data_IF_296984912714
#
_entry.id   IF_296984912714
#
_cell.length_a   1.000
_cell.length_b   1.000
_cell.length_c   1.000
_cell.angle_alpha   90.00
_cell.angle_beta   90.00
_cell.angle_gamma   90.00
#
_symmetry.space_group_name_H-M   'P 1'
#
loop_
_entity.id
_entity.type
_entity.pdbx_description
1 polymer ?
#
# COMPACT_ATOMS: atom_id res chain seq x y z
N UNK A 1 3.57 4.94 38.82
CA UNK A 1 2.19 4.01 38.74
C UNK A 1 2.83 3.31 36.81
N UNK A 2 2.38 2.32 37.12
CA UNK A 2 3.34 1.77 36.01
C UNK A 2 2.10 1.57 34.96
N UNK A 3 2.51 1.67 33.38
CA UNK A 3 1.40 1.80 32.31
C UNK A 3 1.50 0.35 31.77
N UNK A 4 0.38 -0.03 30.88
CA UNK A 4 0.35 -1.23 29.86
C UNK A 4 1.18 -0.50 28.55
N UNK A 5 1.93 -1.28 28.07
CA UNK A 5 2.30 -0.66 26.79
C UNK A 5 1.83 -1.77 26.23
N UNK A 6 1.63 -1.82 24.89
CA UNK A 6 1.55 -3.40 24.12
C UNK A 6 3.38 -3.32 23.25
N UNK A 7 3.66 -4.79 23.60
CA UNK A 7 4.96 -5.27 22.87
C UNK A 7 4.66 -5.91 21.96
N UNK A 8 5.33 -5.54 20.59
CA UNK A 8 4.77 -6.89 19.44
C UNK A 8 6.52 -7.39 19.02
N UNK A 9 6.59 -8.10 19.08
CA UNK A 9 7.77 -9.14 18.91
C UNK A 9 7.70 -10.19 18.01
N UNK A 10 8.78 -11.33 17.43
CA UNK A 10 8.75 -11.75 16.25
C UNK A 10 7.95 -13.21 17.36
N UNK A 11 7.98 -13.54 18.63
CA UNK A 11 7.20 -14.70 18.64
C UNK A 11 6.13 -14.26 19.26
N UNK A 12 4.90 -13.07 19.19
CA UNK A 12 3.95 -12.73 19.50
C UNK A 12 3.68 -11.11 19.98
N UNK A 13 2.91 -11.08 20.95
CA UNK A 13 2.31 -9.73 21.37
C UNK A 13 2.46 -10.33 23.19
N UNK A 14 2.69 -9.54 23.40
CA UNK A 14 2.97 -9.02 25.12
C UNK A 14 2.53 -8.01 25.51
N UNK A 15 1.89 -7.88 26.98
CA UNK A 15 2.07 -6.48 27.30
C UNK A 15 3.40 -5.90 28.63
N UNK A 16 3.90 -4.48 28.23
CA UNK A 16 4.89 -4.82 29.16
C UNK A 16 3.94 -3.42 30.31
N UNK A 17 4.52 -3.99 31.16
CA UNK A 17 4.17 -3.18 32.22
C UNK A 17 5.14 -2.05 32.51
N UNK A 18 5.42 -0.72 32.23
CA UNK A 18 6.39 -0.03 32.06
C UNK A 18 6.23 1.63 33.09
N UNK A 19 6.80 2.02 33.82
CA UNK A 19 6.74 3.08 34.20
C UNK A 19 7.36 4.33 33.06
N UNK A 20 6.33 5.02 32.73
CA UNK A 20 6.19 6.13 31.98
C UNK A 20 6.97 7.36 32.77
N UNK A 21 7.47 7.47 33.74
CA UNK A 21 7.52 8.52 34.58
C UNK A 21 9.01 8.70 35.10
N UNK A 22 9.59 9.56 35.38
CA UNK A 22 10.85 9.81 35.47
C UNK A 22 11.32 9.04 37.40
N UNK A 23 12.22 8.55 37.90
CA UNK A 23 13.37 8.40 36.83
C UNK A 23 13.78 6.98 36.16
N UNK A 24 12.81 6.45 35.10
CA UNK A 24 12.82 5.39 34.42
C UNK A 24 13.21 5.68 33.21
N UNK A 25 14.55 5.04 32.75
CA UNK A 25 15.29 5.65 31.56
C UNK A 25 14.80 4.70 29.80
N UNK A 26 15.18 4.90 28.96
CA UNK A 26 15.27 4.18 27.95
C UNK A 26 15.83 2.72 28.28
N UNK A 27 17.02 3.21 28.56
CA UNK A 27 17.68 1.37 28.99
C UNK A 27 17.03 0.87 30.01
N UNK A 28 16.44 1.22 30.54
CA UNK A 28 15.04 0.46 31.37
C UNK A 28 14.54 -0.43 30.69
N UNK A 29 13.53 0.21 29.49
CA UNK A 29 12.64 -0.05 28.69
C UNK A 29 13.38 -1.14 27.93
N UNK A 30 14.00 -0.58 27.26
CA UNK A 30 15.17 -1.78 26.48
C UNK A 30 15.49 -3.28 27.27
N UNK A 31 15.66 -3.57 28.22
CA UNK A 31 15.81 -4.34 29.78
C UNK A 31 14.70 -5.02 29.69
N UNK A 32 13.15 -4.10 29.70
CA UNK A 32 12.18 -5.11 29.68
C UNK A 32 11.91 -5.24 28.52
N UNK A 33 11.86 -4.64 27.25
CA UNK A 33 11.82 -5.65 25.64
C UNK A 33 12.76 -6.52 25.76
N UNK A 34 14.14 -6.72 26.06
CA UNK A 34 14.98 -7.60 25.97
C UNK A 34 14.61 -8.72 26.64
N UNK A 35 13.26 -9.17 27.83
CA UNK A 35 13.27 -9.72 28.90
C UNK A 35 11.99 -10.67 28.27
N UNK A 36 11.32 -9.56 27.66
CA UNK A 36 9.73 -10.31 27.19
C UNK A 36 9.98 -11.01 25.44
N UNK A 37 10.66 -10.12 24.58
CA UNK A 37 11.23 -10.36 23.40
C UNK A 37 12.04 -11.48 22.97
N UNK A 38 13.31 -11.69 23.81
CA UNK A 38 14.45 -12.20 23.57
C UNK A 38 15.36 -11.28 23.18
N UNK A 39 15.00 -10.63 23.07
CA UNK A 39 16.01 -9.35 21.58
C UNK A 39 16.83 -8.84 22.91
N UNK A 40 18.47 -8.89 22.61
CA UNK A 40 19.17 -8.27 23.34
C UNK A 40 19.19 -6.80 23.18
N UNK A 41 18.89 -5.74 24.22
CA UNK A 41 19.16 -4.18 24.14
C UNK A 41 20.00 -3.59 23.26
N UNK A 42 21.21 -4.28 22.60
CA UNK A 42 21.85 -3.58 21.91
C UNK A 42 21.61 -3.89 20.37
N UNK A 43 20.70 -4.67 20.05
CA UNK A 43 20.24 -5.32 18.91
C UNK A 43 18.52 -5.07 18.43
N UNK A 44 17.54 -4.31 19.26
CA UNK A 44 16.42 -3.82 19.14
C UNK A 44 16.69 -2.68 18.35
N UNK A 45 15.44 -2.24 17.52
CA UNK A 45 15.06 -1.24 16.63
C UNK A 45 13.72 -1.53 17.25
N UNK A 46 13.19 -0.22 17.94
CA UNK A 46 11.88 -0.02 18.19
C UNK A 46 10.99 1.22 17.47
N UNK A 47 10.02 0.44 17.25
CA UNK A 47 9.09 1.55 16.22
C UNK A 47 7.81 1.90 17.40
N UNK A 48 7.38 3.03 17.26
CA UNK A 48 6.19 3.43 17.95
C UNK A 48 5.01 4.53 17.51
N UNK A 49 4.05 4.41 17.89
CA UNK A 49 3.09 5.34 16.95
C UNK A 49 1.68 4.99 15.64
N UNK A 50 1.41 5.68 15.05
CA UNK A 50 0.71 5.53 13.93
C UNK A 50 0.65 6.58 12.89
N UNK A 51 1.46 6.71 11.98
CA UNK A 51 2.14 5.04 11.36
C UNK A 51 3.27 5.01 12.16
N UNK A 52 4.22 4.08 12.53
CA UNK A 52 5.27 3.47 13.28
C UNK A 52 6.07 4.25 12.72
N UNK A 53 6.54 5.05 13.69
CA UNK A 53 7.85 5.64 13.81
C UNK A 53 9.30 4.86 14.38
N UNK A 54 10.42 4.73 14.10
CA UNK A 54 11.70 4.39 14.76
C UNK A 54 12.06 5.42 15.91
N UNK A 55 11.68 5.04 16.76
CA UNK A 55 12.54 5.53 18.00
C UNK A 55 13.49 5.96 18.01
N UNK A 56 14.21 6.87 18.39
CA UNK A 56 15.66 7.46 18.50
C UNK A 56 15.68 7.20 20.38
N UNK A 57 16.79 5.53 20.57
CA UNK A 57 17.19 4.90 21.52
C UNK A 57 18.05 5.45 21.92
N UNK A 58 18.34 6.22 23.10
CA UNK A 58 20.29 6.61 23.61
C UNK A 58 19.44 6.36 25.30
N UNK A 59 20.06 5.37 25.98
CA UNK A 59 20.21 4.77 26.99
C UNK A 59 19.80 5.49 28.19
N UNK A 60 20.24 6.44 28.19
CA UNK A 60 20.81 7.43 29.23
C UNK A 60 19.25 8.72 29.26
N UNK A 61 18.76 8.44 27.97
CA UNK A 61 17.86 9.38 28.39
C UNK A 61 16.20 9.15 29.24
N UNK A 62 15.63 9.76 29.70
CA UNK A 62 14.20 9.64 30.30
C UNK A 62 13.34 8.91 29.16
N UNK A 63 12.90 8.10 29.37
CA UNK A 63 11.72 7.48 28.73
C UNK A 63 10.60 8.32 28.54
N UNK A 64 10.21 9.27 29.43
CA UNK A 64 9.68 10.63 28.92
C UNK A 64 9.91 10.75 27.61
N UNK A 65 10.97 11.60 27.08
CA UNK A 65 11.86 11.87 25.85
C UNK A 65 11.46 10.72 24.41
N UNK A 66 10.60 9.53 25.05
CA UNK A 66 9.91 8.76 23.39
C UNK A 66 8.56 9.07 23.09
N UNK A 67 7.96 9.81 24.39
CA UNK A 67 6.55 10.69 24.26
C UNK A 67 5.69 9.59 23.90
N UNK A 68 5.85 8.69 24.81
CA UNK A 68 5.05 7.34 24.80
C UNK A 68 3.98 7.46 25.59
N UNK A 69 2.26 6.83 24.99
CA UNK A 69 1.39 7.48 26.00
C UNK A 69 0.89 5.98 26.50
N UNK A 70 -0.24 5.80 27.38
CA UNK A 70 -0.91 4.51 28.05
C UNK A 70 -1.63 3.84 27.05
N UNK A 71 -1.24 2.77 26.40
CA UNK A 71 -2.10 2.12 25.64
C UNK A 71 -1.29 2.11 24.11
N UNK A 72 -0.13 2.76 23.92
CA UNK A 72 0.76 2.61 23.08
C UNK A 72 1.35 1.04 22.75
N UNK A 73 1.34 1.36 21.42
CA UNK A 73 2.12 0.20 20.64
C UNK A 73 3.69 0.08 20.56
N UNK A 74 4.52 -0.41 21.16
CA UNK A 74 5.86 -0.90 20.95
C UNK A 74 5.75 -2.06 19.75
N UNK A 75 6.70 -2.23 18.82
CA UNK A 75 7.34 -3.02 17.88
C UNK A 75 8.57 -3.14 18.12
N UNK A 76 9.32 -4.16 18.31
CA UNK A 76 10.64 -4.55 18.39
C UNK A 76 10.90 -4.94 16.92
N UNK A 77 11.96 -4.81 16.40
CA UNK A 77 12.30 -5.11 15.43
C UNK A 77 14.33 -6.28 16.04
N UNK A 78 14.72 -7.29 15.41
CA UNK A 78 16.13 -7.30 15.59
C UNK A 78 17.02 -7.03 14.46
N UNK A 79 17.77 -6.22 14.73
CA UNK A 79 18.64 -5.62 14.10
C UNK A 79 20.12 -6.52 13.75
N UNK A 80 20.02 -6.81 12.91
CA UNK A 80 21.61 -7.78 12.55
C UNK A 80 22.17 -7.18 13.10
N UNK A 81 23.24 -7.43 13.90
CA UNK A 81 24.44 -6.74 14.95
C UNK A 81 25.46 -5.78 14.02
N UNK A 82 25.70 -5.09 14.21
CA UNK A 82 26.77 -3.93 13.83
C UNK A 82 27.50 -4.28 14.86
N UNK A 83 28.85 -4.87 13.89
CA UNK A 83 29.67 -5.04 14.91
C UNK A 83 30.46 -3.47 15.11
N UNK A 84 31.15 -3.20 16.26
CA UNK A 84 31.47 -2.24 16.97
C UNK A 84 32.89 -1.67 15.47
N UNK A 85 32.38 -0.34 15.39
CA UNK A 85 33.29 0.31 14.31
C UNK A 85 34.45 1.00 14.40
N UNK A 86 35.57 -0.04 14.25
CA UNK A 86 36.68 0.80 14.51
C UNK A 86 37.00 1.72 14.60
N UNK A 87 37.55 3.02 15.73
CA UNK A 87 38.30 3.75 15.64
C UNK A 87 38.89 4.35 14.17
N UNK A 88 38.60 5.78 13.67
CA UNK A 88 39.16 5.99 12.90
C UNK A 88 41.13 6.38 12.91
N UNK A 89 41.68 5.61 12.36
CA UNK A 89 43.43 5.78 12.07
C UNK A 89 43.18 7.16 11.80
N UNK A 90 44.21 8.05 11.77
CA UNK A 90 44.25 9.03 11.03
C UNK A 90 44.94 9.33 10.13
N UNK A 91 44.70 10.09 8.98
CA UNK A 91 44.73 10.29 7.04
C UNK A 91 46.15 10.78 7.18
N UNK A 92 46.91 9.71 6.24
CA UNK A 92 48.34 10.72 5.39
C UNK A 92 47.66 11.86 4.73
N UNK A 93 48.90 12.59 4.90
CA UNK A 93 48.65 13.98 4.34
C UNK A 93 49.18 13.22 2.62
N UNK A 94 48.56 15.05 1.91
CA UNK A 94 48.39 14.52 0.38
C UNK A 94 49.99 14.54 -0.67
N UNK A 95 50.02 13.82 -1.49
CA UNK A 95 51.03 14.19 -1.84
C UNK A 95 50.62 14.66 -3.34
N UNK A 96 51.69 15.68 -4.16
CA UNK A 96 51.37 16.92 -4.87
C UNK A 96 51.02 16.00 -6.52
N UNK A 97 50.20 17.50 -6.93
CA UNK A 97 49.57 17.24 -7.97
C UNK A 97 50.72 16.93 -9.02
N UNK A 98 50.37 16.71 -10.35
CA UNK A 98 50.57 16.16 -11.95
C UNK A 98 49.82 17.04 -12.76
N UNK A 99 50.10 18.19 -12.89
CA UNK A 99 49.92 19.00 -14.13
C UNK A 99 49.73 18.14 -15.60
N UNK A 100 48.82 18.19 -16.08
CA UNK A 100 48.38 17.37 -17.49
C UNK A 100 47.70 18.40 -18.45
N UNK A 101 47.67 19.07 -19.60
CA UNK A 101 47.24 19.72 -20.62
C UNK A 101 45.76 19.69 -20.79
N UNK A 102 44.84 20.78 -21.26
CA UNK A 102 43.89 20.95 -22.05
C UNK A 102 43.84 20.73 -23.50
N UNK A 103 43.09 20.06 -24.29
CA UNK A 103 42.99 20.13 -25.12
C UNK A 103 41.66 20.99 -25.95
N UNK A 104 41.40 21.87 -26.23
CA UNK A 104 40.69 22.75 -26.87
C UNK A 104 39.81 21.90 -27.82
N UNK A 105 38.53 22.26 -27.79
CA UNK A 105 37.70 21.65 -28.44
C UNK A 105 36.39 22.98 -28.99
N UNK A 106 36.16 23.20 -30.26
CA UNK A 106 35.47 23.73 -31.17
C UNK A 106 33.85 23.92 -30.43
N UNK A 107 33.43 25.08 -30.93
CA UNK A 107 32.30 25.16 -30.46
C UNK A 107 30.90 24.05 -31.35
N UNK A 108 30.38 23.03 -30.60
CA UNK A 108 28.93 21.93 -31.58
C UNK A 108 27.79 23.01 -31.25
N UNK A 109 27.00 23.33 -32.29
CA UNK A 109 25.81 23.52 -32.54
C UNK A 109 24.49 23.16 -31.54
N UNK A 110 23.87 24.64 -31.40
CA UNK A 110 22.54 24.34 -30.20
C UNK A 110 21.85 23.64 -30.71
N UNK A 111 21.21 22.90 -29.42
CA UNK A 111 20.16 21.78 -28.80
C UNK A 111 18.83 22.70 -29.17
N UNK A 112 17.62 22.40 -30.04
CA UNK A 112 16.62 22.51 -29.97
C UNK A 112 15.82 22.76 -28.64
N UNK A 113 15.29 23.57 -27.97
CA UNK A 113 14.58 23.87 -26.92
C UNK A 113 13.86 23.07 -26.79
N UNK A 114 14.00 22.57 -25.25
CA UNK A 114 13.42 21.36 -24.67
C UNK A 114 11.93 21.65 -24.50
N UNK A 115 11.08 21.05 -24.67
CA UNK A 115 9.94 21.29 -24.90
C UNK A 115 9.79 20.57 -23.38
N UNK A 116 8.31 21.63 -22.80
CA UNK A 116 7.89 21.47 -21.66
C UNK A 116 7.53 20.22 -21.41
N UNK A 117 7.58 19.06 -21.39
CA UNK A 117 6.56 17.99 -20.28
C UNK A 117 5.53 18.49 -19.47
N UNK A 118 4.40 19.06 -20.31
CA UNK A 118 3.45 19.04 -19.38
C UNK A 118 3.30 18.77 -18.20
N UNK A 119 2.89 19.68 -16.81
CA UNK A 119 2.49 18.91 -15.56
C UNK A 119 1.62 18.19 -15.80
N UNK A 120 2.17 16.51 -15.50
CA UNK A 120 0.55 15.73 -14.69
C UNK A 120 -0.28 16.48 -14.23
N UNK A 121 -1.84 16.52 -15.01
CA UNK A 121 -2.94 17.08 -14.21
C UNK A 121 -2.98 16.31 -12.90
N UNK A 122 -2.50 17.39 -11.69
CA UNK A 122 -2.57 16.62 -10.56
C UNK A 122 -4.24 16.82 -10.80
N UNK A 123 -4.66 14.84 -10.16
CA UNK A 123 -5.40 14.38 -10.35
C UNK A 123 -6.74 15.41 -9.32
N UNK A 124 -7.77 16.29 -9.25
CA UNK A 124 -8.54 16.45 -8.57
C UNK A 124 -9.82 15.81 -8.76
N UNK A 125 -9.68 14.82 -7.50
CA UNK A 125 -11.08 13.82 -7.73
C UNK A 125 -12.22 15.10 -7.15
N UNK A 126 -12.21 16.04 -7.40
CA UNK A 126 -13.52 17.24 -6.88
C UNK A 126 -14.29 17.64 -8.29
N UNK A 127 -14.59 16.72 -9.27
CA UNK A 127 -15.87 17.19 -10.16
C UNK A 127 -16.27 16.10 -10.93
N UNK A 128 -16.92 15.66 -10.21
CA UNK A 128 -18.62 14.56 -10.14
C UNK A 128 -19.28 15.07 -9.17
N UNK A 129 -20.73 15.18 -9.90
CA UNK A 129 -21.63 16.10 -9.14
C UNK A 129 -21.93 15.09 -7.67
N UNK A 130 -21.98 15.96 -6.90
CA UNK A 130 -22.66 15.55 -5.18
C UNK A 130 -23.33 14.83 -5.00
N UNK A 131 -23.13 12.94 -5.57
CA UNK A 131 -23.83 11.88 -5.06
C UNK A 131 -23.20 12.20 -3.44
N UNK A 132 -24.20 12.29 -2.63
CA UNK A 132 -23.41 11.90 -0.95
C UNK A 132 -22.83 10.87 -0.71
N UNK A 133 -21.10 11.25 -0.54
CA UNK A 133 -20.24 10.10 0.06
C UNK A 133 -21.08 9.55 0.72
N UNK A 134 -20.59 7.75 0.18
CA UNK A 134 -21.08 6.69 1.33
C UNK A 134 -20.05 6.53 1.98
N UNK A 135 -21.00 6.98 3.17
CA UNK A 135 -19.39 6.85 4.81
C UNK A 135 -20.64 6.14 5.91
N UNK A 136 -19.70 5.89 6.54
CA UNK A 136 -20.47 5.21 7.73
C UNK A 136 -19.29 5.76 9.43
N UNK A 137 -19.95 5.88 10.26
CA UNK A 137 -19.07 6.11 11.42
C UNK A 137 -18.08 5.51 12.05
N UNK A 138 -17.32 5.79 12.41
CA UNK A 138 -15.90 4.68 12.79
C UNK A 138 -15.10 5.58 13.86
N UNK A 139 -15.37 5.46 15.48
CA UNK A 139 -14.67 6.34 16.50
C UNK A 139 -14.80 7.29 16.50
N UNK A 140 -16.14 8.30 16.03
CA UNK A 140 -16.12 9.51 15.80
C UNK A 140 -15.72 10.18 14.67
N UNK A 141 -14.88 9.39 14.10
CA UNK A 141 -13.94 9.40 12.10
C UNK A 141 -15.52 9.09 11.40
N UNK A 142 -15.04 9.06 10.08
CA UNK A 142 -16.03 8.62 9.30
C UNK A 142 -14.98 7.73 7.92
N UNK A 143 -15.64 6.47 8.00
CA UNK A 143 -15.04 5.55 6.87
C UNK A 143 -16.17 6.08 5.87
N UNK A 144 -15.18 6.52 4.39
CA UNK A 144 -15.75 6.98 3.86
C UNK A 144 -15.26 5.66 2.39
N UNK A 145 -15.84 5.75 1.18
CA UNK A 145 -15.88 5.40 0.28
C UNK A 145 -15.44 6.53 -0.77
N UNK A 146 -14.23 6.20 -1.15
CA UNK A 146 -13.86 7.02 -2.42
C UNK A 146 -13.22 6.46 -3.40
N UNK A 147 -14.29 6.54 -4.51
CA UNK A 147 -15.06 6.52 -6.00
C UNK A 147 -13.74 6.79 -7.00
N UNK A 148 -13.16 5.64 -7.66
CA UNK A 148 -12.34 5.78 -8.74
C UNK A 148 -13.39 5.85 -10.05
N UNK A 149 -12.04 6.51 -11.10
CA UNK A 149 -12.58 6.59 -12.19
C UNK A 149 -12.57 5.39 -12.93
N UNK A 150 -13.67 5.44 -13.99
CA UNK A 150 -14.59 4.38 -14.73
C UNK A 150 -13.65 4.58 -15.93
N UNK A 151 -12.39 4.40 -15.91
CA UNK A 151 -11.12 4.39 -17.19
C UNK A 151 -10.96 3.08 -17.63
N UNK A 152 -11.00 2.01 -16.94
CA UNK A 152 -10.28 0.96 -17.16
C UNK A 152 -9.18 0.61 -16.33
N UNK A 153 -8.51 1.58 -15.14
CA UNK A 153 -7.93 1.31 -14.31
C UNK A 153 -8.23 1.98 -12.95
N UNK A 154 -9.80 1.71 -12.80
CA UNK A 154 -9.92 2.04 -11.47
C UNK A 154 -8.98 1.04 -10.14
N UNK A 155 -8.60 -0.16 -10.31
CA UNK A 155 -7.91 -0.71 -9.62
C UNK A 155 -6.89 0.46 -9.07
N UNK A 156 -5.58 0.41 -10.17
CA UNK A 156 -4.79 1.39 -10.31
C UNK A 156 -4.89 2.76 -9.58
N UNK A 157 -5.90 3.63 -9.82
CA UNK A 157 -6.21 4.47 -9.04
C UNK A 157 -6.71 4.49 -7.73
N UNK A 158 -7.40 2.93 -7.23
CA UNK A 158 -7.75 3.39 -6.72
C UNK A 158 -6.33 2.56 -5.05
N UNK A 159 -5.66 1.71 -5.67
CA UNK A 159 -4.16 1.24 -5.14
C UNK A 159 -3.52 3.48 -5.16
N UNK A 160 -3.66 3.74 -5.94
CA UNK A 160 -2.44 5.26 -6.58
C UNK A 160 -2.93 5.69 -5.09
N UNK A 161 -4.09 5.98 -4.53
CA UNK A 161 -4.60 6.68 -3.61
C UNK A 161 -4.46 6.11 -1.99
N UNK A 162 -4.54 4.74 -2.12
CA UNK A 162 -4.28 4.35 -0.52
C UNK A 162 -2.67 3.89 -0.64
N UNK A 163 -2.05 3.24 -1.01
CA UNK A 163 -0.64 2.61 -1.18
C UNK A 163 0.12 3.55 -0.64
N UNK A 164 1.33 3.08 0.39
CA UNK A 164 2.39 3.92 0.72
C UNK A 164 2.98 4.83 -0.41
N UNK A 165 4.01 5.37 -0.22
CA UNK A 165 4.60 5.81 -0.90
C UNK A 165 5.70 4.83 -1.62
N UNK A 166 6.23 4.20 -2.29
CA UNK A 166 7.04 3.69 -3.60
C UNK A 166 8.08 3.78 -2.87
N UNK A 167 8.39 2.29 -2.33
CA UNK A 167 9.65 2.09 -1.45
C UNK A 167 11.25 2.83 -1.97
N UNK A 168 11.33 2.43 -3.10
CA UNK A 168 12.09 3.24 -3.71
C UNK A 168 12.30 4.94 -3.86
N UNK A 169 10.91 5.57 -3.53
CA UNK A 169 11.09 6.84 -4.13
C UNK A 169 10.22 7.04 -2.66
N UNK A 170 10.50 6.75 -1.72
CA UNK A 170 9.75 7.64 -0.05
C UNK A 170 8.89 8.80 0.05
N UNK A 171 9.24 9.74 -1.22
CA UNK A 171 8.87 11.09 -1.60
C UNK A 171 7.61 10.98 -2.57
N UNK A 172 7.89 10.07 -3.57
CA UNK A 172 6.50 9.56 -4.35
C UNK A 172 5.22 8.79 -4.10
N UNK A 173 4.05 9.10 -4.32
CA UNK A 173 2.98 8.13 -4.32
C UNK A 173 3.15 7.35 -5.73
N UNK A 174 2.58 6.08 -5.85
CA UNK A 174 2.36 5.63 -6.90
C UNK A 174 1.50 6.10 -7.84
N UNK A 175 1.73 6.50 -9.52
CA UNK A 175 0.67 6.64 -10.14
C UNK A 175 0.30 5.61 -10.53
N UNK A 176 -0.92 5.64 -11.58
CA UNK A 176 -1.15 4.21 -12.15
C UNK A 176 -0.43 3.86 -13.33
N UNK A 177 0.67 4.80 -13.94
CA UNK A 177 1.03 4.30 -14.97
C UNK A 177 2.45 4.09 -14.11
N UNK A 178 3.11 4.34 -13.12
CA UNK A 178 4.29 3.51 -12.17
C UNK A 178 3.56 2.18 -11.86
N UNK A 179 2.07 2.21 -11.48
CA UNK A 179 2.09 0.81 -10.69
C UNK A 179 1.66 -0.53 -12.04
N UNK A 180 1.27 -0.15 -13.01
CA UNK A 180 1.38 -0.70 -14.28
C UNK A 180 2.98 -1.63 -14.76
N UNK A 181 3.78 -0.84 -14.92
CA UNK A 181 5.13 -0.29 -15.04
C UNK A 181 5.61 -1.29 -14.25
N UNK A 182 5.34 -1.62 -12.84
CA UNK A 182 5.81 -2.21 -11.45
C UNK A 182 5.12 -3.38 -11.94
N UNK A 183 4.20 -3.42 -12.01
CA UNK A 183 3.56 -5.16 -12.23
C UNK A 183 4.29 -5.80 -13.19
N UNK A 184 4.40 -5.25 -14.49
CA UNK A 184 5.01 -5.86 -15.58
C UNK A 184 6.54 -6.11 -15.04
N UNK A 185 7.18 -5.15 -14.54
CA UNK A 185 8.40 -5.79 -14.54
C UNK A 185 8.31 -6.13 -13.12
N UNK A 186 8.02 -6.87 -12.23
CA UNK A 186 7.65 -7.91 -11.27
C UNK A 186 7.06 -9.08 -11.62
N UNK A 187 6.22 -9.05 -12.92
CA UNK A 187 6.07 -10.34 -13.88
C UNK A 187 7.10 -10.95 -14.69
N UNK A 188 8.15 -10.19 -15.46
CA UNK A 188 9.28 -10.59 -15.83
C UNK A 188 10.50 -10.75 -14.41
N UNK A 189 10.16 -10.45 -14.15
CA UNK A 189 11.54 -11.03 -13.04
C UNK A 189 11.48 -12.10 -12.28
N UNK A 190 10.22 -12.56 -12.15
CA UNK A 190 10.07 -13.92 -11.15
C UNK A 190 8.79 -15.07 -11.86
N UNK A 191 9.69 -15.32 -13.11
CA UNK A 191 8.90 -16.39 -13.47
C UNK A 191 8.76 -17.70 -13.29
N UNK A 192 9.25 -17.71 -11.53
CA UNK A 192 8.35 -19.29 -10.87
C UNK A 192 7.06 -18.95 -10.28
N UNK A 193 6.92 -17.50 -9.86
CA UNK A 193 5.68 -17.43 -9.53
C UNK A 193 4.71 -16.99 -10.59
N UNK A 194 5.25 -16.08 -11.39
CA UNK A 194 4.03 -15.79 -12.31
C UNK A 194 4.63 -16.56 -13.84
N UNK A 195 3.99 -17.75 -13.90
CA UNK A 195 4.35 -18.52 -14.77
C UNK A 195 2.95 -18.67 -15.65
N UNK A 196 2.95 -19.11 -17.13
CA UNK A 196 1.94 -19.09 -18.05
C UNK A 196 0.34 -19.93 -17.38
N UNK A 197 0.71 -20.60 -16.16
CA UNK A 197 -0.34 -21.22 -15.67
C UNK A 197 -1.05 -20.27 -14.55
N UNK A 198 -0.25 -19.69 -14.24
CA UNK A 198 -0.92 -18.50 -12.90
C UNK A 198 -1.73 -17.29 -14.01
N UNK A 199 -0.84 -16.85 -15.09
CA UNK A 199 -1.12 -15.56 -15.70
C UNK A 199 -2.33 -15.91 -16.90
N UNK A 200 -2.31 -17.35 -16.88
CA UNK A 200 -3.47 -17.63 -17.91
C UNK A 200 -2.72 -17.74 -19.70
N UNK A 201 -1.33 -16.77 -19.95
CA UNK A 201 -0.44 -16.61 -20.84
C UNK A 201 0.56 -16.20 -20.55
N UNK A 202 1.70 -16.37 -21.36
CA UNK A 202 2.71 -16.14 -21.24
C UNK A 202 3.37 -14.77 -20.51
N UNK A 203 4.64 -14.97 -19.45
CA UNK A 203 4.27 -13.30 -19.06
C UNK A 203 4.68 -12.31 -19.70
N UNK A 204 5.85 -12.48 -20.93
CA UNK A 204 5.64 -11.45 -21.64
C UNK A 204 4.29 -10.59 -22.11
N UNK A 205 3.24 -11.56 -22.89
CA UNK A 205 2.20 -11.47 -23.04
C UNK A 205 1.78 -10.76 -22.21
N UNK A 206 1.34 -11.22 -20.86
CA UNK A 206 0.79 -10.90 -19.45
C UNK A 206 1.42 -9.28 -19.30
N UNK A 207 2.91 -8.91 -19.09
CA UNK A 207 3.50 -7.75 -18.81
C UNK A 207 3.42 -6.59 -20.27
N UNK A 208 3.32 -7.06 -21.07
CA UNK A 208 2.58 -6.03 -22.35
C UNK A 208 1.22 -5.39 -22.05
N UNK A 209 0.40 -6.34 -22.14
CA UNK A 209 -0.86 -6.46 -22.04
C UNK A 209 -1.42 -5.49 -20.85
N UNK A 210 -0.28 -5.13 -19.53
CA UNK A 210 -0.85 -4.82 -18.19
C UNK A 210 -0.49 -3.01 -18.32
N UNK A 211 0.48 -3.01 -18.89
CA UNK A 211 1.12 -1.76 -19.00
C UNK A 211 -0.14 -0.68 -20.12
N UNK A 212 -0.70 -1.65 -20.66
CA UNK A 212 -2.06 -0.90 -21.62
C UNK A 212 -3.04 0.03 -20.43
N UNK A 213 -3.18 0.74 -20.43
CA UNK A 213 -4.72 1.64 -19.79
C UNK A 213 -5.71 1.12 -20.20
N UNK A 214 -6.19 0.50 -20.96
CA UNK A 214 -7.57 -0.59 -21.03
C UNK A 214 -7.38 -1.91 -20.44
N UNK A 215 -6.25 -2.50 -19.77
CA UNK A 215 -6.32 -3.41 -19.74
C UNK A 215 -7.08 -3.63 -17.90
N UNK A 216 -7.71 -4.57 -17.84
CA UNK A 216 -8.16 -4.29 -16.10
C UNK A 216 -7.07 -5.35 -15.17
N UNK A 217 -6.62 -4.64 -14.17
CA UNK A 217 -6.28 -5.23 -12.87
C UNK A 217 -7.11 -6.38 -12.44
N UNK A 218 -6.11 -7.03 -11.55
CA UNK A 218 -7.37 -8.07 -10.42
C UNK A 218 -6.46 -8.87 -9.51
N UNK A 219 -6.96 -9.68 -9.02
CA UNK A 219 -6.22 -10.28 -8.14
C UNK A 219 -4.84 -10.70 -7.72
N UNK A 220 -4.29 -10.89 -9.50
CA UNK A 220 -2.82 -10.73 -9.20
C UNK A 220 -1.82 -9.39 -9.16
N UNK A 221 -2.21 -8.73 -9.69
CA UNK A 221 -1.52 -7.42 -9.03
C UNK A 221 -2.36 -7.08 -7.61
N UNK A 222 -2.70 -7.22 -7.00
CA UNK A 222 -3.49 -7.25 -5.67
C UNK A 222 -2.42 -7.75 -5.06
N UNK A 223 -2.07 -9.42 -5.08
CA UNK A 223 -1.16 -10.29 -4.59
C UNK A 223 0.37 -9.33 -4.87
N UNK A 224 0.37 -8.94 -5.93
CA UNK A 224 2.00 -8.70 -6.15
C UNK A 224 2.23 -7.24 -5.64
N UNK A 225 1.43 -6.27 -5.76
CA UNK A 225 1.69 -4.90 -4.23
C UNK A 225 1.65 -5.11 -3.25
N UNK A 226 0.42 -6.07 -2.23
CA UNK A 226 0.89 -6.61 -1.47
C UNK A 226 1.81 -6.61 -0.90
N UNK A 227 3.06 -7.48 -1.54
CA UNK A 227 4.37 -7.95 -1.67
C UNK A 227 5.32 -6.40 -1.93
N UNK A 228 5.08 -6.12 -2.85
CA UNK A 228 6.04 -4.71 -3.63
C UNK A 228 5.83 -3.69 -2.49
N UNK A 229 5.31 -3.33 -1.81
CA UNK A 229 4.41 -2.26 -1.10
C UNK A 229 4.83 -2.70 0.76
N UNK A 230 4.88 -4.03 1.33
CA UNK A 230 5.16 -4.27 2.15
C UNK A 230 3.78 -4.19 3.04
N UNK A 231 2.63 -4.13 2.54
CA UNK A 231 0.85 -4.12 2.96
C UNK A 231 0.24 -5.32 3.00
N UNK A 232 -0.71 -5.83 3.62
CA UNK A 232 -1.87 -6.22 3.42
C UNK A 232 -2.84 -5.47 2.81
N UNK A 233 -3.97 -5.87 1.51
CA UNK A 233 -4.46 -5.18 0.76
C UNK A 233 -5.59 -6.31 1.04
N UNK A 234 -7.30 -5.20 1.43
CA UNK A 234 -7.66 -6.18 1.73
C UNK A 234 -9.20 -5.72 1.21
N UNK A 235 -9.89 -6.49 0.21
CA UNK A 235 -11.12 -6.18 -0.61
C UNK A 235 -12.02 -6.63 -0.36
N UNK A 236 -13.46 -6.20 -0.12
CA UNK A 236 -14.87 -6.48 0.25
C UNK A 236 -15.33 -6.82 -1.14
N UNK A 237 -16.02 -7.64 -1.75
CA UNK A 237 -16.72 -7.86 -2.58
C UNK A 237 -18.18 -7.71 -2.14
N UNK A 238 -18.83 -6.52 -2.52
CA UNK A 238 -20.17 -5.83 -2.45
C UNK A 238 -20.91 -6.87 -2.82
N UNK A 239 -21.28 -7.52 -3.08
CA UNK A 239 -22.33 -8.91 -3.63
C UNK A 239 -22.28 -9.97 -2.39
N UNK A 240 -21.10 -10.58 -1.80
CA UNK A 240 -21.32 -11.31 -1.38
C UNK A 240 -20.96 -11.08 -0.03
N UNK A 241 -20.20 -10.13 0.38
CA UNK A 241 -19.54 -9.29 1.35
C UNK A 241 -18.73 -10.13 1.98
N UNK A 242 -18.17 -10.80 1.45
CA UNK A 242 -16.44 -11.46 1.61
C UNK A 242 -15.53 -10.72 1.59
N UNK A 243 -14.56 -11.14 2.41
CA UNK A 243 -13.05 -9.99 2.26
C UNK A 243 -12.17 -11.04 2.05
N UNK A 244 -11.63 -10.83 0.76
CA UNK A 244 -9.99 -10.92 0.56
C UNK A 244 -9.09 -10.49 1.02
N UNK A 245 -8.38 -10.99 1.24
CA UNK A 245 -6.96 -10.68 2.10
C UNK A 245 -5.51 -10.98 1.39
N UNK A 246 -4.75 -9.99 0.69
CA UNK A 246 -3.65 -10.22 -0.13
C UNK A 246 -2.94 -9.83 0.70
N UNK A 247 -1.89 -10.47 1.22
CA UNK A 247 -0.52 -10.38 1.88
C UNK A 247 -0.52 -11.12 3.03
N UNK A 248 -1.75 -12.24 3.61
CA UNK A 248 -2.18 -12.77 4.79
C UNK A 248 -1.21 -13.43 5.10
N UNK A 249 -0.55 -13.21 6.35
CA UNK A 249 0.24 -13.92 7.00
C UNK A 249 1.93 -13.71 6.71
N UNK A 250 1.97 -12.76 5.79
CA UNK A 250 3.54 -12.63 5.29
C UNK A 250 3.98 -11.39 6.49
N UNK A 251 2.95 -11.30 7.34
CA UNK A 251 3.53 -10.54 8.61
C UNK A 251 3.82 -9.09 8.43
N UNK A 252 2.98 -8.40 7.77
CA UNK A 252 3.08 -6.66 6.61
C UNK A 252 1.83 -6.39 8.40
N UNK A 253 2.29 -5.26 9.11
CA UNK A 253 1.88 -4.24 10.26
C UNK A 253 1.01 -3.74 9.51
N UNK A 254 0.52 -3.28 8.10
CA UNK A 254 -0.26 -2.39 7.75
C UNK A 254 -0.72 -2.96 6.65
N UNK A 255 -2.18 -2.14 6.60
CA UNK A 255 -3.32 -2.84 5.37
C UNK A 255 -3.92 -1.34 4.69
N UNK A 256 -4.30 -1.88 3.60
CA UNK A 256 -5.42 -0.36 3.07
C UNK A 256 -6.12 -1.19 2.51
N UNK A 257 -7.51 -0.56 2.02
CA UNK A 257 -9.03 -1.02 2.40
C UNK A 257 -9.29 -0.58 0.74
N UNK A 258 -9.86 -2.00 0.46
CA UNK A 258 -10.52 -1.49 -1.19
C UNK A 258 -11.98 -2.11 -1.49
N UNK A 259 -12.82 -1.94 -2.14
CA UNK A 259 -14.48 -2.61 -2.38
C UNK A 259 -14.27 -3.07 -3.77
N UNK A 260 -14.76 -3.81 -3.94
CA UNK A 260 -15.35 -4.70 -5.46
C UNK A 260 -16.43 -4.75 -5.59
N UNK A 261 -17.05 -4.03 -6.52
CA UNK A 261 -18.57 -4.21 -7.00
C UNK A 261 -18.43 -5.13 -7.96
N UNK A 262 -17.72 -6.30 -8.15
CA UNK A 262 -17.94 -6.83 -9.79
C UNK A 262 -17.30 -6.45 -10.80
N UNK A 263 -17.45 -5.25 -11.06
CA UNK A 263 -16.56 -4.77 -12.20
C UNK A 263 -15.82 -3.41 -11.92
N UNK A 264 -15.95 -3.10 -11.12
CA UNK A 264 -15.23 -1.72 -10.82
C UNK A 264 -14.65 -2.32 -9.05
N UNK A 265 -13.08 -1.04 -8.89
CA UNK A 265 -12.59 -1.14 -7.75
C UNK A 265 -12.67 0.07 -7.07
N UNK A 266 -13.16 0.40 -5.83
CA UNK A 266 -12.89 1.37 -5.21
C UNK A 266 -11.61 1.20 -3.96
N UNK A 267 -11.79 2.67 -3.53
CA UNK A 267 -10.99 2.55 -2.03
C UNK A 267 -12.01 3.27 -0.77
N UNK A 268 -11.36 2.39 0.04
CA UNK A 268 -11.82 3.07 1.51
C UNK A 268 -11.26 3.67 2.14
N UNK A 269 -10.66 5.27 3.17
CA UNK A 269 -10.51 5.78 3.81
C UNK A 269 -11.39 6.20 4.88
N UNK A 270 -10.15 6.77 5.75
CA UNK A 270 -10.96 6.91 7.30
C UNK A 270 -10.56 8.78 6.95
N UNK A 271 -11.83 9.35 7.09
CA UNK A 271 -11.66 11.23 7.23
C UNK A 271 -12.34 11.41 8.49
N UNK A 272 -11.61 12.58 8.58
CA UNK A 272 -11.45 13.32 10.17
C UNK A 272 -13.27 13.72 10.54
N UNK A 273 -13.73 13.96 9.31
CA UNK A 273 -15.24 14.39 9.19
C UNK A 273 -16.18 14.00 8.00
N UNK A 274 -17.58 14.43 7.72
CA UNK A 274 -18.01 13.91 6.64
C UNK A 274 -17.25 15.12 5.73
N UNK A 275 -16.81 14.94 4.18
CA UNK A 275 -16.52 15.89 3.26
C UNK A 275 -15.35 16.67 3.62
N UNK A 276 -14.50 15.86 4.37
CA UNK A 276 -12.56 16.03 4.91
C UNK A 276 -12.37 16.38 3.28
N UNK A 277 -11.53 17.23 3.16
CA UNK A 277 -10.43 16.99 1.92
C UNK A 277 -9.92 15.70 2.30
N UNK A 278 -9.50 15.23 0.58
CA UNK A 278 -8.78 14.07 0.54
C UNK A 278 -7.34 13.61 1.49
N UNK A 279 -6.73 15.08 1.38
CA UNK A 279 -5.10 14.89 2.15
C UNK A 279 -5.24 14.94 3.68
N UNK A 280 -6.28 14.91 4.48
CA UNK A 280 -6.74 14.69 5.58
C UNK A 280 -7.34 13.08 5.98
N UNK A 281 -7.03 12.47 5.10
CA UNK A 281 -7.97 10.84 5.19
C UNK A 281 -6.47 10.03 5.51
N UNK A 282 -7.17 9.25 6.36
CA UNK A 282 -5.97 7.91 6.73
C UNK A 282 -6.32 6.93 5.62
N UNK A 283 -5.12 6.35 5.16
CA UNK A 283 -5.25 5.85 3.49
C UNK A 283 -4.75 4.17 4.26
N UNK A 284 -4.07 4.02 5.32
CA UNK A 284 -3.27 3.04 5.35
C UNK A 284 -3.30 2.85 7.06
N UNK A 285 -3.78 1.35 7.52
CA UNK A 285 -4.36 1.36 8.91
C UNK A 285 -3.29 -0.18 9.44
N UNK A 286 -3.64 -0.26 10.85
CA UNK A 286 -2.47 -1.73 11.47
C UNK A 286 -3.27 -2.79 10.79
N UNK A 287 -2.59 -3.91 10.10
CA UNK A 287 -3.35 -4.83 10.62
C UNK A 287 -3.57 -5.12 12.01
N UNK A 288 -4.80 -5.66 12.25
CA UNK A 288 -5.42 -6.13 13.52
C UNK A 288 -4.48 -7.26 13.83
N UNK A 289 -4.71 -7.19 15.48
CA UNK A 289 -4.44 -8.49 16.31
C UNK A 289 -4.90 -9.25 16.17
N UNK A 290 -5.20 -10.99 16.29
CA UNK A 290 -5.49 -11.64 17.13
C UNK A 290 -6.41 -11.30 18.24
N UNK A 291 -7.87 -11.67 18.31
CA UNK A 291 -8.48 -11.60 19.61
C UNK A 291 -8.71 -10.04 20.14
N UNK A 292 -8.12 -8.79 19.40
CA UNK A 292 -8.50 -7.51 19.36
C UNK A 292 -9.53 -7.13 18.46
N UNK A 293 -10.72 -6.23 18.96
CA UNK A 293 -12.02 -5.85 17.74
C UNK A 293 -11.35 -4.94 17.10
N UNK A 294 -11.70 -5.00 15.68
CA UNK A 294 -11.06 -4.25 14.26
C UNK A 294 -12.22 -3.21 14.34
N UNK A 295 -12.16 -2.29 14.13
CA UNK A 295 -13.37 -1.22 14.28
C UNK A 295 -13.70 -0.66 13.24
N UNK A 296 -12.64 -0.79 12.54
CA UNK A 296 -12.15 -0.34 10.89
C UNK A 296 -13.04 -1.30 10.35
N UNK A 297 -12.25 -2.29 10.30
CA UNK A 297 -13.01 -3.60 10.19
C UNK A 297 -14.85 -3.95 9.81
N UNK A 298 -15.19 -3.50 11.00
CA UNK A 298 -16.19 -3.25 11.37
C UNK A 298 -17.10 -2.08 10.70
N UNK A 299 -16.48 -1.20 10.43
CA UNK A 299 -17.04 0.09 9.69
C UNK A 299 -16.54 -0.16 7.87
N UNK A 300 -16.20 -0.99 7.87
CA UNK A 300 -15.91 -1.27 6.32
C UNK A 300 -16.70 -2.55 6.05
N UNK A 301 -17.44 -3.24 6.58
CA UNK A 301 -18.38 -4.01 6.65
C UNK A 301 -19.60 -3.66 6.43
N UNK A 302 -20.03 -2.36 7.52
CA UNK A 302 -21.22 -1.55 7.71
C UNK A 302 -21.15 -1.25 6.21
N UNK A 303 -20.03 -0.76 5.73
CA UNK A 303 -20.44 0.27 4.57
C UNK A 303 -20.71 -0.26 3.15
N UNK A 304 -20.13 -1.96 3.30
CA UNK A 304 -20.23 -2.67 2.02
C UNK A 304 -21.59 -3.22 2.40
N UNK A 305 -22.13 -3.41 3.33
CA UNK A 305 -23.72 -3.57 3.86
C UNK A 305 -24.58 -2.56 3.15
N UNK A 306 -23.84 -1.50 3.76
CA UNK A 306 -24.78 -0.05 3.06
C UNK A 306 -24.96 -0.65 1.33
N UNK A 307 -23.38 -0.70 0.37
CA UNK A 307 -24.14 -0.69 -0.61
C UNK A 307 -24.58 -1.66 -1.46
N UNK A 308 -23.92 -2.58 -0.69
CA UNK A 308 -25.23 -4.12 -1.09
C UNK A 308 -26.34 -3.77 -1.03
N UNK A 309 -26.87 -3.65 -0.02
CA UNK A 309 -28.60 -2.91 0.37
C UNK A 309 -29.17 -2.07 -0.68
N UNK A 310 -27.81 -0.54 -1.13
CA UNK A 310 -28.49 -0.15 -2.23
C UNK A 310 -27.88 -0.85 -3.76
N UNK A 311 -27.63 -2.09 -3.80
CA UNK A 311 -27.40 -2.66 -5.00
C UNK A 311 -26.22 -1.83 -5.76
N UNK A 312 -25.70 -1.70 -5.60
CA UNK A 312 -24.46 -0.78 -6.23
C UNK A 312 -23.21 -1.98 -5.98
N UNK A 313 -23.49 -3.04 -7.07
CA UNK A 313 -22.72 -4.03 -7.35
C UNK A 313 -23.44 -4.44 -9.17
N UNK A 314 -22.22 -5.15 -9.17
CA UNK A 314 -22.52 -6.05 -11.03
C UNK A 314 -22.47 -7.41 -11.09
N UNK A 315 -23.47 -8.14 -11.32
CA UNK A 315 -23.46 -9.78 -11.05
C UNK A 315 -22.37 -10.13 -12.31
N UNK A 316 -21.64 -10.39 -12.01
CA UNK A 316 -20.39 -10.73 -13.60
C UNK A 316 -21.03 -12.18 -14.28
N UNK A 317 -21.61 -12.96 -13.45
CA UNK A 317 -22.17 -13.97 -14.05
C UNK A 317 -23.69 -14.13 -14.51
N UNK A 318 -24.59 -12.69 -14.48
CA UNK A 318 -25.73 -12.87 -15.07
C UNK A 318 -26.27 -11.22 -16.03
N UNK A 319 -25.15 -10.71 -15.86
CA UNK A 319 -24.57 -9.34 -16.26
C UNK A 319 -24.96 -9.40 -18.00
N UNK A 320 -25.67 -8.48 -18.56
CA UNK A 320 -25.96 -7.84 -19.95
C UNK A 320 -24.74 -7.29 -20.95
N UNK A 321 -24.04 -8.16 -21.95
CA UNK A 321 -22.54 -7.65 -22.43
C UNK A 321 -23.01 -7.86 -23.82
N UNK A 322 -22.48 -7.03 -24.45
CA UNK A 322 -22.72 -6.68 -26.19
C UNK A 322 -20.63 -6.85 -26.65
N UNK A 323 -20.87 -7.17 -27.35
CA UNK A 323 -19.61 -7.61 -28.22
C UNK A 323 -19.57 -5.96 -29.35
N UNK A 324 -18.34 -5.22 -28.37
CA UNK A 324 -18.33 -3.84 -29.44
C UNK A 324 -17.93 -4.08 -30.52
N UNK A 325 -17.51 -5.04 -31.49
CA UNK A 325 -16.92 -5.49 -32.56
C UNK A 325 -17.97 -5.96 -33.81
N UNK A 326 -18.75 -7.12 -32.70
CA UNK A 326 -19.93 -7.58 -33.96
C UNK A 326 -20.89 -7.36 -33.45
N UNK A 327 -21.51 -6.67 -32.28
CA UNK A 327 -22.83 -6.40 -31.88
C UNK A 327 -23.18 -7.59 -30.89
N UNK A 328 -22.60 -8.76 -31.05
CA UNK A 328 -23.79 -9.92 -30.31
C UNK A 328 -23.57 -9.38 -28.82
N UNK A 329 -25.01 -9.65 -28.16
CA UNK A 329 -25.28 -10.11 -26.77
C UNK A 329 -24.58 -11.63 -26.40
N UNK A 330 -24.38 -11.05 -25.35
CA UNK A 330 -23.71 -12.63 -24.21
C UNK A 330 -24.35 -11.99 -22.81
N UNK A 331 -24.29 -13.33 -22.22
CA UNK A 331 -24.69 -13.08 -20.61
C UNK A 331 -23.42 -13.48 -19.81
N UNK A 332 -22.81 -12.54 -19.09
CA UNK A 332 -21.63 -12.80 -17.98
C UNK A 332 -20.60 -13.07 -18.60
N UNK A 333 -19.97 -13.30 -17.73
CA UNK A 333 -18.31 -13.11 -18.39
C UNK A 333 -17.76 -14.42 -18.99
N UNK A 334 -18.80 -16.06 -18.40
CA UNK A 334 -18.28 -17.00 -19.26
C UNK A 334 -19.06 -16.69 -20.78
N UNK A 335 -20.16 -16.45 -21.29
CA UNK A 335 -20.16 -16.56 -22.22
C UNK A 335 -19.52 -15.39 -23.14
N UNK A 336 -19.02 -14.00 -23.31
CA UNK A 336 -18.02 -13.14 -23.12
C UNK A 336 -16.46 -13.96 -23.47
N UNK A 337 -15.76 -14.37 -22.60
CA UNK A 337 -14.87 -15.46 -22.81
C UNK A 337 -14.50 -16.33 -24.09
N UNK A 338 -15.94 -17.07 -24.02
CA UNK A 338 -16.22 -18.06 -25.00
C UNK A 338 -16.19 -17.75 -26.93
N UNK A 339 -16.79 -16.26 -26.86
CA UNK A 339 -16.69 -15.35 -27.60
C UNK A 339 -15.63 -14.70 -28.14
N UNK A 340 -14.51 -14.53 -27.09
CA UNK A 340 -13.75 -13.66 -27.31
C UNK A 340 -12.42 -15.24 -27.94
N UNK A 341 -12.43 -16.49 -27.12
CA UNK A 341 -12.00 -17.29 -27.91
C UNK A 341 -12.22 -18.05 -29.20
N UNK A 342 -13.41 -17.90 -29.83
CA UNK A 342 -13.77 -18.35 -30.98
C UNK A 342 -13.35 -17.53 -31.90
N UNK A 343 -13.92 -16.03 -32.06
CA UNK A 343 -13.92 -14.93 -32.57
C UNK A 343 -12.46 -13.72 -32.51
N UNK A 344 -11.72 -14.45 -31.45
CA UNK A 344 -10.90 -13.29 -31.06
C UNK A 344 -11.00 -11.50 -30.90
N UNK A 345 -12.47 -11.13 -30.21
CA UNK A 345 -12.97 -10.29 -30.14
C UNK A 345 -12.99 -9.88 -28.86
N UNK A 346 -12.68 -9.29 -28.27
CA UNK A 346 -12.29 -8.80 -26.45
C UNK A 346 -12.49 -7.67 -26.20
N UNK A 347 -13.69 -6.91 -26.99
CA UNK A 347 -14.07 -5.49 -26.26
C UNK A 347 -15.60 -5.61 -26.53
N UNK A 348 -16.01 -5.45 -24.95
CA UNK A 348 -16.92 -5.77 -24.46
C UNK A 348 -17.90 -4.54 -23.75
N UNK A 349 -19.13 -4.45 -24.21
CA UNK A 349 -19.72 -3.36 -23.02
C UNK A 349 -20.89 -4.00 -22.50
N UNK A 350 -21.40 -3.24 -21.12
CA UNK A 350 -22.91 -3.35 -21.18
C UNK A 350 -23.49 -2.50 -21.96
N UNK A 351 -25.20 -3.11 -21.79
CA UNK A 351 -26.12 -2.51 -22.41
C UNK A 351 -27.43 -2.24 -21.20
#
# INVERSE_FOLDING_TARGET
>A
MTTPLRLRHPKGVSTLSANLSDPTTVGDLLELVARESGIPASQQELKAGYPPRTLTLIPELPISSLGLQRGDQLIVNAVAGSAPRPTPAPAPAPSPARTAATPSLAPRAAAPPAQSFGQDPTFDFGGAEESAEESVECEGQVLVLRVAPDDNSCLFHSLSYVLPAIPTSPNERPTTTSLRSLAAATILSDPINYDEATLGQSPDSYATAIQKPQTWGGAIELALFSKAFGVEIWSWDVETGRLDRFGQGDGWENRVLLVYSGIHYDAMTLAPMPGAPADFHTTTFPTPFPGVPDTIADAAKKLVGKLRTKRKFTNTATFDLKCEICGKGLKGEKEARVHAQETGHTAFGEY
#
